data_IF_841894781488
#
_entry.id   IF_841894781488
#
_cell.length_a   1.000
_cell.length_b   1.000
_cell.length_c   1.000
_cell.angle_alpha   90.00
_cell.angle_beta   90.00
_cell.angle_gamma   90.00
#
_symmetry.space_group_name_H-M   'P 1'
#
loop_
_entity.id
_entity.type
_entity.pdbx_description
1 polymer ?
#
# COMPACT_ATOMS: atom_id res chain seq x y z
N UNK A 1 -12.27 2.84 19.86
CA UNK A 1 -13.21 1.86 19.83
C UNK A 1 -13.23 1.20 18.51
N UNK A 2 -12.83 -0.08 17.88
CA UNK A 2 -13.07 -0.10 16.53
C UNK A 2 -13.62 -1.24 16.36
N UNK A 3 -14.95 -0.84 15.85
CA UNK A 3 -16.29 -2.08 15.28
C UNK A 3 -15.55 -2.69 14.31
N UNK A 4 -16.19 -4.18 14.20
CA UNK A 4 -15.70 -5.21 13.19
C UNK A 4 -17.34 -5.43 12.82
N UNK A 5 -17.28 -5.10 11.12
CA UNK A 5 -18.04 -5.81 10.44
C UNK A 5 -17.92 -6.64 9.35
N UNK A 6 -18.97 -7.46 9.00
CA UNK A 6 -19.09 -8.30 8.19
C UNK A 6 -19.68 -7.80 6.74
N UNK A 7 -19.53 -7.77 5.56
CA UNK A 7 -19.39 -7.27 4.78
C UNK A 7 -20.02 -8.66 3.64
N UNK A 8 -21.26 -9.16 3.58
CA UNK A 8 -21.85 -10.22 2.71
C UNK A 8 -20.85 -9.96 1.18
N UNK A 9 -20.79 -11.38 0.61
CA UNK A 9 -20.40 -10.44 -0.96
C UNK A 9 -19.29 -9.65 -1.24
N UNK A 10 -18.48 -9.49 -0.29
CA UNK A 10 -17.19 -7.95 -0.28
C UNK A 10 -18.17 -6.89 -0.97
N UNK A 11 -19.34 -6.82 -0.44
CA UNK A 11 -20.30 -5.57 -1.13
C UNK A 11 -20.30 -4.43 0.22
N UNK A 12 -19.43 -3.38 0.21
CA UNK A 12 -19.85 -2.38 0.80
C UNK A 12 -20.70 -1.55 0.91
N UNK A 13 -22.06 -1.68 -0.43
CA UNK A 13 -23.21 -0.54 -0.67
C UNK A 13 -24.19 -0.65 0.48
N UNK A 14 -24.17 -2.20 1.44
CA UNK A 14 -25.61 -2.04 1.83
C UNK A 14 -25.23 -1.04 3.32
N UNK A 15 -26.77 -0.26 3.93
CA UNK A 15 -26.43 0.46 4.73
C UNK A 15 -25.27 0.78 5.98
N UNK A 16 -24.89 -0.59 6.77
CA UNK A 16 -24.46 -0.63 7.83
C UNK A 16 -22.89 -0.73 7.06
N UNK A 17 -22.19 -1.14 6.84
CA UNK A 17 -20.79 -0.82 5.99
C UNK A 17 -20.82 0.77 5.41
N UNK A 18 -21.06 0.98 4.49
CA UNK A 18 -21.74 2.22 3.93
C UNK A 18 -21.48 3.45 5.43
N UNK A 19 -22.71 3.58 6.04
CA UNK A 19 -22.67 4.33 7.06
C UNK A 19 -21.63 4.25 8.30
N UNK A 20 -20.94 3.22 8.40
CA UNK A 20 -20.07 3.22 9.07
C UNK A 20 -18.95 3.93 8.91
N UNK A 21 -18.86 3.67 7.19
CA UNK A 21 -17.38 4.20 6.90
C UNK A 21 -17.44 6.13 7.04
N UNK A 22 -18.70 6.65 6.86
CA UNK A 22 -18.91 7.82 7.59
C UNK A 22 -18.91 8.50 8.60
N UNK A 23 -19.25 7.86 9.51
CA UNK A 23 -19.26 8.00 10.99
C UNK A 23 -17.77 7.75 11.94
N UNK A 24 -17.02 6.88 11.06
CA UNK A 24 -15.78 6.32 11.67
C UNK A 24 -14.44 7.48 11.05
N UNK A 25 -13.49 7.56 11.82
CA UNK A 25 -12.26 9.05 11.51
C UNK A 25 -11.38 7.49 10.48
N UNK A 26 -11.47 6.57 10.39
CA UNK A 26 -10.93 5.62 9.45
C UNK A 26 -11.32 3.87 9.36
N UNK A 27 -10.95 3.73 8.22
CA UNK A 27 -11.42 2.36 7.72
C UNK A 27 -10.45 0.78 7.35
N UNK A 28 -10.41 0.01 7.48
CA UNK A 28 -9.13 -0.89 7.64
C UNK A 28 -10.26 -2.36 6.74
N UNK A 29 -9.98 -2.35 5.00
CA UNK A 29 -10.88 -3.49 4.48
C UNK A 29 -10.10 -4.97 4.04
N UNK A 30 -10.33 -5.52 4.38
CA UNK A 30 -10.12 -7.14 4.43
C UNK A 30 -10.46 -7.41 3.25
N UNK A 31 -9.40 -8.12 2.47
CA UNK A 31 -9.71 -9.13 0.80
C UNK A 31 -9.44 -10.41 1.18
N UNK A 32 -10.84 -11.19 1.13
CA UNK A 32 -10.74 -12.42 0.40
C UNK A 32 -9.75 -13.16 -0.46
N UNK A 33 -9.35 -12.06 -1.61
CA UNK A 33 -8.23 -12.38 -2.73
C UNK A 33 -7.09 -12.68 -1.54
N UNK A 34 -6.53 -11.42 -1.55
CA UNK A 34 -5.18 -11.38 -0.68
C UNK A 34 -5.29 -12.48 -0.06
N UNK A 35 -5.89 -12.98 0.85
CA UNK A 35 -6.41 -13.91 1.95
C UNK A 35 -6.06 -15.19 1.32
N UNK A 36 -6.69 -15.63 -0.06
CA UNK A 36 -6.47 -16.73 -0.70
C UNK A 36 -5.04 -17.05 -1.38
N UNK A 37 -4.45 -15.90 -1.52
CA UNK A 37 -2.58 -15.20 -2.18
C UNK A 37 -1.95 -15.77 -0.72
N UNK A 38 -2.36 -16.46 0.78
CA UNK A 38 -1.48 -15.97 1.51
C UNK A 38 -0.76 -14.78 2.20
N UNK A 39 -1.49 -13.79 1.96
CA UNK A 39 -1.31 -12.28 2.53
C UNK A 39 -1.98 -12.47 4.09
N UNK A 40 -0.98 -12.41 5.06
CA UNK A 40 -1.35 -12.04 6.43
C UNK A 40 -0.63 -10.65 6.89
N UNK A 41 -1.62 -10.15 7.35
CA UNK A 41 -3.01 -10.15 7.08
C UNK A 41 -3.35 -9.71 5.62
N UNK A 42 -4.76 -10.04 5.29
CA UNK A 42 -5.09 -9.34 4.43
C UNK A 42 -5.79 -8.30 3.74
N UNK A 43 -4.86 -7.02 4.33
CA UNK A 43 -5.64 -5.58 4.16
C UNK A 43 -5.73 -5.61 2.85
N UNK A 44 -6.48 -5.08 2.54
CA UNK A 44 -6.54 -4.46 1.27
C UNK A 44 -5.80 -2.90 0.82
N UNK A 45 -5.23 -2.39 0.72
CA UNK A 45 -4.56 -0.63 1.16
C UNK A 45 -5.38 0.17 0.41
N UNK A 46 -5.60 -0.04 -0.80
CA UNK A 46 -6.23 0.80 -1.72
C UNK A 46 -7.68 1.15 -1.10
N UNK A 47 -8.82 0.79 -0.83
CA UNK A 47 -9.84 1.03 -0.30
C UNK A 47 -9.82 0.97 1.26
N UNK A 48 -8.83 1.20 1.92
CA UNK A 48 -8.34 1.25 3.85
C UNK A 48 -7.98 2.92 3.50
N UNK A 49 -8.31 3.64 4.68
CA UNK A 49 -8.18 4.86 5.09
C UNK A 49 -7.75 5.47 6.28
N UNK A 50 -7.25 6.38 6.76
CA UNK A 50 -7.69 6.95 7.97
C UNK A 50 -7.83 8.58 7.73
N UNK A 51 -8.68 9.13 8.28
CA UNK A 51 -8.90 10.65 7.91
C UNK A 51 -8.03 11.48 8.88
N UNK A 52 -7.39 10.47 9.68
CA UNK A 52 -6.24 11.45 10.74
C UNK A 52 -4.92 11.36 10.65
N UNK A 53 -4.52 10.71 9.61
CA UNK A 53 -3.23 9.88 9.04
C UNK A 53 -2.30 11.59 9.47
N UNK A 54 -2.34 12.57 8.58
CA UNK A 54 -2.13 13.51 8.43
C UNK A 54 -1.59 14.60 9.53
N UNK A 55 -1.98 13.90 11.10
CA UNK A 55 -1.99 14.67 12.25
C UNK A 55 -0.88 13.61 13.25
N UNK A 56 -1.06 12.53 12.52
CA UNK A 56 -0.19 11.20 13.04
C UNK A 56 1.00 10.48 12.62
N UNK A 57 1.31 11.29 11.40
CA UNK A 57 3.21 11.36 10.56
C UNK A 57 3.74 12.56 10.85
N UNK A 58 4.75 12.36 10.30
CA UNK A 58 5.80 13.38 9.93
C UNK A 58 6.99 13.71 10.88
N UNK A 59 7.43 14.74 10.72
CA UNK A 59 8.71 15.40 11.74
C UNK A 59 8.19 15.64 13.43
N UNK A 60 8.89 14.82 14.18
CA UNK A 60 8.84 15.23 15.34
C UNK A 60 7.30 13.85 16.00
N UNK A 61 7.10 13.12 14.59
CA UNK A 61 5.69 12.04 15.30
C UNK A 61 6.19 10.80 14.98
N UNK A 62 6.86 10.55 13.55
CA UNK A 62 7.57 9.65 12.95
C UNK A 62 8.85 9.70 12.27
N UNK A 63 8.90 9.54 11.19
CA UNK A 63 10.30 10.28 10.61
C UNK A 63 9.86 10.89 9.33
N UNK A 64 10.76 12.37 8.93
CA UNK A 64 10.93 13.00 8.40
C UNK A 64 9.91 13.26 6.78
N UNK A 65 10.43 11.47 6.10
CA UNK A 65 9.68 10.87 4.80
C UNK A 65 8.69 10.51 5.04
N UNK A 66 8.10 10.07 5.52
CA UNK A 66 7.06 9.40 6.10
C UNK A 66 5.91 9.61 5.22
N UNK A 67 5.14 10.83 5.20
CA UNK A 67 4.27 11.42 4.62
C UNK A 67 4.29 11.58 2.91
N UNK A 68 5.80 11.39 2.65
CA UNK A 68 6.18 11.42 0.65
C UNK A 68 6.39 9.79 1.08
N UNK A 69 6.68 8.91 1.44
CA UNK A 69 6.86 7.75 0.92
C UNK A 69 5.87 6.40 1.09
N UNK A 70 5.01 6.93 1.69
CA UNK A 70 3.60 6.33 1.85
C UNK A 70 3.04 7.04 0.88
N UNK A 71 2.88 8.41 0.40
CA UNK A 71 2.00 8.62 -1.02
C UNK A 71 2.29 8.06 -2.14
N UNK A 72 3.68 7.70 -2.03
CA UNK A 72 4.49 7.20 -3.30
C UNK A 72 4.64 6.01 -3.25
N UNK A 73 4.57 4.96 -2.25
CA UNK A 73 4.40 3.28 -2.46
C UNK A 73 2.43 3.33 -2.82
N UNK A 74 1.63 4.41 -2.14
CA UNK A 74 0.35 4.22 -2.46
C UNK A 74 -0.08 3.96 -3.86
N UNK A 75 0.69 5.17 -4.22
CA UNK A 75 0.51 5.64 -6.08
C UNK A 75 1.14 4.21 -6.45
N UNK A 76 2.14 3.64 -6.35
CA UNK A 76 2.72 2.64 -7.25
C UNK A 76 2.19 1.11 -7.05
N UNK A 77 1.90 1.15 -5.67
CA UNK A 77 0.72 0.03 -5.63
C UNK A 77 -0.80 -0.19 -6.56
N UNK A 78 -1.05 1.46 -6.44
CA UNK A 78 -2.57 1.43 -7.30
C UNK A 78 -2.35 1.25 -8.57
N UNK A 79 -0.74 1.88 -9.22
CA UNK A 79 -0.29 1.40 -10.71
C UNK A 79 -0.19 0.23 -10.98
N UNK A 80 0.58 -0.55 -9.88
CA UNK A 80 1.25 -1.78 -10.53
C UNK A 80 -0.23 -3.06 -10.57
N UNK A 81 -1.35 -2.55 -9.34
CA UNK A 81 -2.50 -3.04 -9.81
C UNK A 81 -3.30 -2.96 -11.18
N UNK A 82 -3.75 -1.95 -11.34
CA UNK A 82 -3.83 -1.44 -12.70
C UNK A 82 -2.74 -2.15 -13.90
N UNK A 83 -1.76 -2.31 -13.40
CA UNK A 83 -0.80 -3.22 -15.10
C UNK A 83 -1.33 -4.69 -14.61
N UNK A 84 -1.26 -5.21 -13.91
CA UNK A 84 -1.75 -6.25 -13.64
C UNK A 84 -3.24 -6.82 -13.92
N UNK A 85 -4.16 -5.80 -13.34
CA UNK A 85 -5.59 -6.50 -14.28
C UNK A 85 -5.44 -6.20 -16.15
N UNK A 86 -4.61 -5.37 -16.38
CA UNK A 86 -4.07 -5.35 -17.90
C UNK A 86 -3.60 -6.36 -18.25
N UNK A 87 -2.88 -7.05 -17.76
CA UNK A 87 -1.89 -7.96 -18.10
C UNK A 87 -2.60 -9.47 -18.22
N UNK A 88 -3.96 -9.48 -17.00
CA UNK A 88 -4.72 -10.60 -17.22
C UNK A 88 -5.57 -10.72 -18.41
N UNK A 89 -6.19 -9.22 -19.02
CA UNK A 89 -7.10 -9.09 -19.98
C UNK A 89 -6.10 -9.06 -21.44
N UNK A 90 -5.27 -8.25 -21.12
CA UNK A 90 -4.66 -8.61 -22.96
C UNK A 90 -3.20 -9.50 -22.83
N UNK A 91 -2.90 -9.50 -21.83
CA UNK A 91 -1.07 -10.55 -21.94
C UNK A 91 -0.38 -9.37 -21.98
N UNK A 92 0.53 -10.29 -21.37
CA UNK A 92 1.99 -9.42 -20.86
C UNK A 92 2.66 -8.76 -22.33
N UNK A 93 2.74 -8.94 -23.33
CA UNK A 93 3.10 -8.50 -24.07
C UNK A 93 2.40 -7.29 -24.34
N UNK A 94 1.53 -6.82 -24.49
CA UNK A 94 0.43 -5.72 -24.67
C UNK A 94 1.04 -4.42 -23.24
N UNK A 95 2.14 -4.66 -22.47
CA UNK A 95 2.73 -3.84 -21.84
C UNK A 95 3.60 -3.43 -22.12
N UNK A 96 3.56 -2.12 -21.56
CA UNK A 96 5.12 -1.89 -21.41
C UNK A 96 5.64 -2.41 -20.28
N UNK A 97 7.33 -1.93 -20.29
CA UNK A 97 8.46 -2.38 -19.83
C UNK A 97 8.28 -1.83 -18.65
N UNK A 98 7.56 -0.48 -18.69
CA UNK A 98 7.71 0.39 -17.14
C UNK A 98 6.34 -0.51 -16.34
N UNK A 99 5.19 -0.89 -17.08
CA UNK A 99 4.19 -1.42 -16.38
C UNK A 99 4.59 -2.71 -15.86
N UNK A 100 5.41 -3.39 -16.65
CA UNK A 100 6.03 -4.66 -16.05
C UNK A 100 6.68 -4.62 -14.91
N UNK A 101 7.48 -3.43 -14.45
CA UNK A 101 7.95 -2.82 -13.50
C UNK A 101 7.30 -2.95 -12.00
N UNK A 102 6.48 -2.04 -12.68
CA UNK A 102 5.06 -1.83 -11.39
C UNK A 102 3.98 -3.29 -11.15
N UNK A 103 4.26 -4.06 -12.06
CA UNK A 103 3.49 -5.39 -12.01
C UNK A 103 4.17 -6.10 -10.20
N UNK A 104 5.44 -6.61 -10.91
CA UNK A 104 6.14 -6.88 -9.86
C UNK A 104 6.96 -5.94 -8.79
N UNK A 105 6.93 -4.72 -8.87
CA UNK A 105 6.07 -4.14 -7.74
C UNK A 105 5.34 -4.21 -6.55
N UNK A 106 4.08 -4.50 -7.05
CA UNK A 106 2.88 -5.12 -6.67
C UNK A 106 2.73 -5.94 -5.99
N UNK A 107 3.02 -6.82 -6.69
CA UNK A 107 3.42 -8.69 -5.96
C UNK A 107 4.59 -8.55 -4.33
N UNK A 108 5.51 -7.59 -4.66
CA UNK A 108 6.24 -7.69 -3.53
C UNK A 108 6.02 -6.81 -2.94
N UNK A 109 5.32 -5.54 -3.05
CA UNK A 109 4.23 -5.21 -1.91
C UNK A 109 3.25 -5.59 -1.17
N UNK A 110 2.76 -6.63 -1.70
CA UNK A 110 1.88 -7.87 -1.02
C UNK A 110 2.71 -8.46 -0.28
N UNK A 111 3.39 -9.17 -0.75
CA UNK A 111 4.46 -9.96 -0.30
C UNK A 111 5.08 -9.66 1.16
N UNK A 112 5.87 -8.06 0.64
CA UNK A 112 7.14 -7.99 2.00
C UNK A 112 6.44 -6.74 2.44
N UNK A 113 5.40 -6.05 2.39
CA UNK A 113 4.91 -4.81 3.14
C UNK A 113 3.68 -4.95 3.89
N UNK A 114 2.55 -5.40 3.12
CA UNK A 114 1.45 -5.50 3.19
C UNK A 114 1.75 -6.96 4.18
N UNK A 115 2.40 -8.20 3.85
CA UNK A 115 2.37 -9.67 4.47
C UNK A 115 3.41 -9.40 5.61
N UNK A 116 3.01 -10.08 6.96
CA UNK A 116 3.42 -9.85 7.76
C UNK A 116 3.88 -11.50 8.79
N UNK A 117 4.88 -11.85 9.28
CA UNK A 117 4.56 -13.06 10.64
C UNK A 117 3.68 -13.13 11.42
N UNK A 118 3.53 -13.86 11.69
CA UNK A 118 2.23 -14.23 12.83
C UNK A 118 2.54 -13.85 14.18
N UNK A 119 3.79 -13.26 14.40
CA UNK A 119 4.57 -12.99 15.41
C UNK A 119 5.14 -11.65 15.44
N UNK A 120 5.26 -11.20 14.16
CA UNK A 120 5.86 -9.61 13.53
C UNK A 120 5.25 -8.73 14.73
N UNK A 121 6.64 -7.84 14.70
CA UNK A 121 6.21 -6.24 15.48
C UNK A 121 7.09 -5.58 15.09
N UNK A 122 6.63 -4.81 13.52
CA UNK A 122 7.65 -3.91 13.10
C UNK A 122 7.24 -2.53 13.74
N UNK A 123 8.40 -1.50 13.84
CA UNK A 123 7.93 -0.64 14.17
C UNK A 123 7.92 0.51 12.78
N UNK A 124 7.65 1.38 12.79
CA UNK A 124 7.48 2.51 11.79
C UNK A 124 8.81 2.41 11.24
N UNK A 125 10.04 2.86 11.77
CA UNK A 125 11.36 2.92 11.00
C UNK A 125 11.45 1.39 10.01
N UNK A 126 11.35 -0.19 11.03
CA UNK A 126 11.53 -0.77 9.98
C UNK A 126 10.16 -0.60 9.02
N UNK A 127 9.45 -0.45 9.06
CA UNK A 127 8.37 -0.74 8.15
C UNK A 127 8.41 0.40 6.91
N UNK A 128 9.07 1.62 7.42
CA UNK A 128 9.29 3.09 6.18
C UNK A 128 10.83 2.19 5.28
N UNK A 129 11.69 1.21 6.44
CA UNK A 129 12.88 0.80 5.77
C UNK A 129 12.58 -0.42 4.22
N UNK A 130 11.58 -0.83 4.95
CA UNK A 130 10.81 -1.95 3.89
C UNK A 130 10.21 -1.18 2.50
N UNK A 131 9.45 -0.11 3.08
CA UNK A 131 8.88 0.55 1.85
C UNK A 131 10.06 1.41 1.16
N UNK A 132 11.41 1.98 1.38
CA UNK A 132 12.16 2.47 0.35
C UNK A 132 13.21 1.39 -0.27
N UNK A 133 13.23 -0.07 0.27
CA UNK A 133 13.98 -1.06 -0.55
C UNK A 133 12.78 -1.50 -1.53
N UNK A 134 11.81 -1.41 -1.20
CA UNK A 134 10.58 -2.00 -2.28
C UNK A 134 10.54 -0.27 -3.69
N UNK A 135 10.87 0.15 -3.11
CA UNK A 135 10.59 1.74 -3.82
C UNK A 135 12.01 1.87 -4.91
N UNK A 136 13.08 1.20 -4.40
CA UNK A 136 14.31 0.98 -5.03
C UNK A 136 14.15 -0.31 -6.50
N UNK A 137 12.94 -0.87 -6.32
CA UNK A 137 12.61 -1.65 -7.67
C UNK A 137 11.89 -0.81 -8.76
N UNK A 138 11.63 0.96 -8.58
CA UNK A 138 11.16 1.49 -9.19
C UNK A 138 12.18 2.69 -10.06
N UNK A 139 12.52 2.92 -11.53
CA UNK A 139 13.30 3.57 -11.24
C UNK A 139 13.37 5.45 -10.29
N UNK A 140 14.13 5.68 -10.30
CA UNK A 140 14.48 7.16 -9.54
C UNK A 140 13.65 7.96 -10.48
N UNK A 141 13.28 8.11 -11.14
CA UNK A 141 12.90 8.97 -12.41
C UNK A 141 11.09 8.65 -12.15
N UNK A 142 10.59 7.50 -11.74
CA UNK A 142 8.91 7.42 -11.43
C UNK A 142 8.74 8.12 -9.80
N UNK A 143 9.69 8.58 -9.24
CA UNK A 143 9.72 8.62 -7.70
C UNK A 143 9.26 10.07 -7.72
N UNK A 144 8.11 10.55 -8.67
CA UNK A 144 7.56 12.28 -8.41
C UNK A 144 6.76 12.57 -7.36
N UNK A 145 6.87 11.74 -6.28
CA UNK A 145 6.28 12.14 -5.05
C UNK A 145 6.82 12.21 -3.92
N UNK A 146 8.29 12.22 -3.93
CA UNK A 146 9.32 12.01 -2.59
C UNK A 146 10.28 13.47 -3.83
N UNK A 147 10.74 14.15 -2.47
CA UNK A 147 11.53 14.95 -2.50
C UNK A 147 13.20 14.48 -2.87
N UNK A 148 13.51 15.36 -3.29
CA UNK A 148 15.14 15.08 -3.84
C UNK A 148 15.91 14.72 -2.48
N UNK A 149 15.52 15.57 -1.47
CA UNK A 149 16.58 15.24 -0.28
C UNK A 149 16.37 13.73 0.30
N UNK A 150 15.27 13.00 0.17
CA UNK A 150 14.67 11.83 0.68
C UNK A 150 15.26 10.80 -0.22
N UNK A 151 15.31 11.28 -1.43
CA UNK A 151 16.07 10.27 -2.36
C UNK A 151 17.79 9.92 -2.59
N UNK A 152 18.29 11.46 -2.45
CA UNK A 152 19.46 11.13 -2.06
C UNK A 152 20.13 10.39 -0.58
N UNK A 153 18.81 10.40 0.13
CA UNK A 153 19.19 9.92 1.59
C UNK A 153 18.61 8.49 1.82
N UNK A 154 17.79 8.07 1.14
CA UNK A 154 17.48 6.86 1.15
C UNK A 154 17.32 5.68 0.05
N UNK A 155 17.29 6.17 -1.39
CA UNK A 155 16.91 5.27 -2.29
C UNK A 155 18.61 4.66 -2.59
N UNK A 156 17.88 3.18 -2.62
CA UNK A 156 19.33 1.95 -2.67
C UNK A 156 20.36 2.11 -2.11
N UNK A 157 19.89 2.30 -0.72
CA UNK A 157 20.80 2.24 0.61
C UNK A 157 20.04 1.55 1.55
N UNK A 158 18.86 1.04 1.84
CA UNK A 158 18.38 0.28 2.65
C UNK A 158 18.05 -0.76 2.14
#
# INVERSE_FOLDING_TARGET
>A
MVPILTMPEDDKTPPIPDLTGYITEGQIILSRELYRKGITPPIDVLPSLSRLKDKGIGEGKTRADHANTMNQLFAAYARGKEAKELMTILGEAALSDIDLIYAKFADAFEKEYVSQGYQANRDIEETLAIGWKLLSILPRSELKRIDDKFLDQYYGKV
#
